data_IF_363013545101
#
_entry.id   IF_363013545101
#
_cell.length_a   1.000
_cell.length_b   1.000
_cell.length_c   1.000
_cell.angle_alpha   90.00
_cell.angle_beta   90.00
_cell.angle_gamma   90.00
#
_symmetry.space_group_name_H-M   'P 1'
#
loop_
_entity.id
_entity.type
_entity.pdbx_description
1 polymer ?
#
# COMPACT_ATOMS: atom_id res chain seq x y z
N UNK A 1 4.05 -8.67 18.15
CA UNK A 1 3.30 -7.82 17.57
C UNK A 1 1.71 -7.40 17.92
N UNK A 2 0.85 -6.88 17.98
CA UNK A 2 -0.51 -6.85 18.40
C UNK A 2 -1.33 -7.00 17.63
N UNK A 3 -1.87 -8.25 17.54
CA UNK A 3 -2.80 -9.04 16.25
C UNK A 3 -4.25 -8.22 16.01
N UNK A 4 -4.46 -7.28 15.00
CA UNK A 4 -5.66 -6.62 14.92
C UNK A 4 -6.48 -7.42 14.17
N UNK A 5 -7.66 -6.95 14.62
CA UNK A 5 -8.92 -7.70 13.78
C UNK A 5 -9.10 -7.23 12.58
N UNK A 6 -10.18 -7.70 11.52
CA UNK A 6 -10.34 -7.39 10.40
C UNK A 6 -11.07 -6.56 9.94
N UNK A 7 -12.04 -6.06 11.13
CA UNK A 7 -12.88 -5.07 10.77
C UNK A 7 -11.97 -3.46 11.94
N UNK A 8 -11.27 -3.56 12.57
CA UNK A 8 -10.58 -2.67 12.99
C UNK A 8 -9.29 -2.53 11.84
N UNK A 9 -8.57 -3.46 11.07
CA UNK A 9 -7.64 -3.43 9.75
C UNK A 9 -8.24 -2.85 9.13
N UNK A 10 -9.81 -2.64 8.86
CA UNK A 10 -10.58 -2.22 7.60
C UNK A 10 -10.70 -0.43 8.28
N UNK A 11 -10.80 -0.17 8.94
CA UNK A 11 -10.87 1.19 9.54
C UNK A 11 -10.45 2.07 9.33
N UNK A 12 -8.94 1.67 9.92
CA UNK A 12 -7.42 1.82 9.88
C UNK A 12 -6.96 2.64 8.59
N UNK A 13 -7.59 1.44 7.87
CA UNK A 13 -7.23 1.24 6.24
C UNK A 13 -7.76 2.19 6.09
N UNK A 14 -9.00 2.58 5.94
CA UNK A 14 -10.57 3.87 5.47
C UNK A 14 -9.39 4.94 5.75
N UNK A 15 -9.07 5.27 7.12
CA UNK A 15 -8.31 6.27 7.22
C UNK A 15 -7.63 6.68 6.67
N UNK A 16 -6.36 5.57 6.25
CA UNK A 16 -4.97 5.91 5.40
C UNK A 16 -5.63 6.14 3.83
N UNK A 17 -6.34 5.41 3.53
CA UNK A 17 -6.69 5.78 2.15
C UNK A 17 -7.64 7.07 2.06
N UNK A 18 -8.63 7.13 2.89
CA UNK A 18 -8.85 9.09 2.68
C UNK A 18 -7.85 9.99 2.77
N UNK A 19 -6.57 9.75 3.30
CA UNK A 19 -5.46 10.47 3.42
C UNK A 19 -4.56 10.62 1.88
N UNK A 20 -4.52 9.57 1.01
CA UNK A 20 -3.87 8.94 -0.27
C UNK A 20 -4.82 9.84 -1.32
N UNK A 21 -6.13 9.84 -0.86
CA UNK A 21 -6.99 10.67 -1.81
C UNK A 21 -7.17 12.17 -1.68
N UNK A 22 -6.87 12.60 -0.21
CA UNK A 22 -6.78 13.82 -0.35
C UNK A 22 -5.14 14.29 -0.56
N UNK A 23 -4.69 13.49 -1.14
CA UNK A 23 -2.97 14.11 -1.65
C UNK A 23 -2.30 14.36 0.06
N UNK A 24 -3.16 13.75 1.28
CA UNK A 24 -2.05 14.12 2.44
C UNK A 24 -0.89 13.84 2.51
N UNK A 25 -1.27 12.15 1.91
CA UNK A 25 0.09 10.65 1.95
C UNK A 25 -0.18 10.68 0.93
N UNK A 26 1.63 10.40 0.40
CA UNK A 26 1.59 9.86 -2.00
C UNK A 26 1.25 8.39 -1.66
N UNK A 27 1.02 8.18 -2.37
CA UNK A 27 0.43 6.57 -2.98
C UNK A 27 1.10 5.66 -2.34
N UNK A 28 2.36 5.55 -2.24
CA UNK A 28 3.66 4.89 -1.92
C UNK A 28 3.65 4.83 -0.60
N UNK A 29 3.87 5.81 -0.20
CA UNK A 29 3.64 5.93 1.50
C UNK A 29 2.36 5.58 2.66
N UNK A 30 1.54 5.60 2.17
CA UNK A 30 -0.16 5.27 1.97
C UNK A 30 0.07 4.14 2.10
N UNK A 31 0.29 3.50 1.04
CA UNK A 31 0.02 1.89 0.61
C UNK A 31 1.42 1.20 1.69
N UNK A 32 2.37 1.55 1.56
CA UNK A 32 3.74 1.48 3.06
C UNK A 32 3.22 1.45 4.75
N UNK A 33 2.30 2.18 4.79
CA UNK A 33 1.56 2.32 6.23
C UNK A 33 0.53 1.76 6.14
N UNK A 34 -0.04 1.23 5.40
CA UNK A 34 -1.42 -0.04 4.88
C UNK A 34 -0.73 -1.29 5.21
N UNK A 35 0.11 -1.27 4.82
CA UNK A 35 1.03 -2.69 4.41
C UNK A 35 1.33 -3.07 5.80
N UNK A 36 2.74 -2.02 6.23
CA UNK A 36 3.57 -2.36 7.56
C UNK A 36 3.04 -2.35 8.70
N UNK A 37 2.23 -1.41 9.05
CA UNK A 37 1.14 -1.07 10.02
C UNK A 37 -0.25 -2.09 10.37
N UNK A 38 -0.46 -1.95 9.50
CA UNK A 38 -2.08 -2.95 9.11
C UNK A 38 -2.17 -4.36 8.51
N UNK A 39 -1.82 -4.62 7.42
CA UNK A 39 -1.53 -5.79 6.61
C UNK A 39 -0.65 -6.86 7.67
N UNK A 40 0.46 -6.72 7.76
CA UNK A 40 1.35 -7.23 8.49
C UNK A 40 0.92 -7.75 9.90
N UNK A 41 0.14 -6.94 10.60
CA UNK A 41 -0.25 -7.31 12.04
C UNK A 41 -1.96 -8.11 11.88
N UNK A 42 -2.51 -8.26 10.56
CA UNK A 42 -3.33 -9.12 10.40
C UNK A 42 -3.49 -10.82 10.32
N UNK A 43 -4.05 -11.22 11.18
CA UNK A 43 -3.36 -12.95 10.85
C UNK A 43 -5.38 -13.65 10.74
N UNK A 44 -5.20 -14.64 10.22
CA UNK A 44 -4.08 -15.57 9.29
C UNK A 44 -4.12 -15.02 7.69
N UNK A 45 -4.89 -14.30 7.38
CA UNK A 45 -4.53 -13.97 5.77
C UNK A 45 -4.86 -12.61 5.46
N UNK A 46 -4.24 -11.61 4.15
CA UNK A 46 -4.05 -10.52 4.05
C UNK A 46 -5.87 -10.66 3.62
N UNK A 47 -7.01 -9.51 3.69
CA UNK A 47 -8.00 -9.44 3.04
C UNK A 47 -7.62 -9.07 1.30
N UNK A 48 -8.63 -9.83 0.73
CA UNK A 48 -8.13 -9.28 -0.80
C UNK A 48 -8.46 -7.47 -1.38
N UNK A 49 -9.55 -7.05 -0.26
CA UNK A 49 -9.62 -5.75 -0.07
C UNK A 49 -8.60 -4.34 -0.12
N UNK A 50 -7.03 -5.65 0.61
CA UNK A 50 -6.27 -4.62 1.19
C UNK A 50 -4.83 -5.04 0.29
N UNK A 51 -4.99 -6.13 -0.89
CA UNK A 51 -3.71 -6.45 -0.77
C UNK A 51 -2.66 -5.37 -1.98
N UNK A 52 -4.09 -5.02 -2.63
CA UNK A 52 -3.40 -3.98 -3.94
C UNK A 52 -2.38 -2.74 -3.09
N UNK A 53 -2.37 -2.54 -2.04
CA UNK A 53 -1.82 -1.58 -0.67
C UNK A 53 -0.27 -2.25 -0.75
N UNK A 54 0.02 -3.77 -0.60
CA UNK A 54 0.92 -4.33 0.09
C UNK A 54 1.62 -4.64 -1.37
N UNK A 55 0.89 -5.18 -2.24
CA UNK A 55 1.47 -5.71 -3.77
C UNK A 55 2.05 -4.75 -4.66
N UNK A 56 1.51 -3.52 -4.30
CA UNK A 56 2.59 -2.32 -5.38
C UNK A 56 3.15 -1.78 -4.26
N UNK A 57 3.08 -1.48 -2.87
CA UNK A 57 4.10 -0.85 -2.41
C UNK A 57 5.16 -1.40 -2.65
N UNK A 58 5.13 -3.08 -2.69
CA UNK A 58 6.76 -3.97 -2.40
C UNK A 58 6.89 -3.56 -3.62
N UNK A 59 6.35 -3.46 -5.20
CA UNK A 59 7.27 -3.54 -6.07
C UNK A 59 7.48 -2.28 -6.38
N UNK A 60 7.51 -1.22 -6.01
CA UNK A 60 8.07 -0.28 -5.59
C UNK A 60 9.08 -0.16 -5.71
N UNK A 61 8.96 -0.82 -3.97
CA UNK A 61 10.04 -0.29 -3.38
C UNK A 61 11.50 -1.45 -3.82
N UNK A 62 11.01 -2.64 -4.39
CA UNK A 62 11.92 -3.70 -5.26
C UNK A 62 12.43 -2.69 -6.65
N UNK A 63 11.91 -2.13 -7.48
CA UNK A 63 11.71 -1.23 -8.57
C UNK A 63 12.82 -0.10 -8.19
N UNK A 64 12.64 0.37 -6.86
CA UNK A 64 13.74 1.58 -6.30
C UNK A 64 15.24 0.89 -5.84
N UNK A 65 15.33 -0.56 -4.93
CA UNK A 65 16.39 -1.47 -4.47
C UNK A 65 16.77 -1.68 -6.00
N UNK A 66 16.22 -2.13 -6.74
CA UNK A 66 17.23 -2.38 -8.00
C UNK A 66 18.14 -1.39 -8.72
N UNK A 67 17.48 0.02 -9.25
CA UNK A 67 17.82 1.05 -9.58
C UNK A 67 19.29 1.43 -8.58
N UNK A 68 18.81 1.58 -7.37
CA UNK A 68 20.18 1.98 -6.35
C UNK A 68 21.17 0.47 -6.49
N UNK A 69 20.97 -0.65 -7.18
CA UNK A 69 21.66 -1.71 -7.66
C UNK A 69 22.19 -2.03 -8.47
N UNK A 70 22.61 -0.64 -9.65
CA UNK A 70 22.64 -0.60 -10.97
C UNK A 70 21.76 -1.41 -12.11
N UNK A 71 20.58 -1.58 -12.20
CA UNK A 71 19.44 -2.36 -12.34
C UNK A 71 18.68 -1.30 -13.29
N UNK A 72 17.98 -1.19 -14.20
CA UNK A 72 17.21 0.07 -14.52
C UNK A 72 16.01 0.76 -13.54
N UNK A 73 15.87 1.90 -13.97
CA UNK A 73 14.66 2.75 -12.70
C UNK A 73 13.48 3.00 -14.13
N UNK A 74 12.32 1.78 -13.98
CA UNK A 74 11.42 1.70 -14.33
C UNK A 74 10.28 2.59 -13.71
N UNK A 75 10.56 4.03 -14.26
CA UNK A 75 9.73 4.63 -13.54
C UNK A 75 8.01 5.12 -14.50
N UNK A 76 7.71 4.07 -15.28
CA UNK A 76 6.67 3.96 -15.79
C UNK A 76 5.71 2.62 -15.05
N UNK A 77 6.64 1.46 -14.49
CA UNK A 77 5.68 0.78 -13.86
C UNK A 77 6.01 1.36 -11.91
N UNK A 78 6.23 2.09 -11.55
CA UNK A 78 6.25 2.82 -10.31
C UNK A 78 5.11 3.90 -10.60
N UNK A 79 4.95 4.54 -11.82
CA UNK A 79 3.65 4.82 -12.10
C UNK A 79 2.59 4.58 -12.04
N UNK A 80 2.17 3.34 -12.44
CA UNK A 80 1.29 2.29 -12.74
C UNK A 80 1.02 1.28 -10.82
N UNK A 81 1.75 1.39 -10.34
CA UNK A 81 1.58 1.04 -9.16
C UNK A 81 1.08 1.82 -8.28
N UNK A 82 1.24 2.61 -8.36
CA UNK A 82 0.63 4.66 -7.72
C UNK A 82 -0.74 4.73 -8.08
N UNK A 83 -1.35 4.49 -9.50
CA UNK A 83 -2.18 4.49 -9.85
C UNK A 83 -3.16 3.40 -9.08
N UNK A 84 -2.90 2.38 -9.52
CA UNK A 84 -3.67 1.04 -8.67
C UNK A 84 -3.91 1.30 -7.48
N UNK A 85 -3.06 2.17 -6.51
CA UNK A 85 -2.95 1.65 -4.98
C UNK A 85 -4.01 3.25 -4.69
N UNK A 86 -4.48 3.88 -5.84
CA UNK A 86 -5.24 5.33 -5.49
C UNK A 86 -6.63 5.12 -6.10
N UNK A 87 -6.54 3.85 -6.94
CA UNK A 87 -7.63 3.31 -7.11
C UNK A 87 -8.18 1.94 -6.13
N UNK A 88 -7.36 1.67 -5.63
CA UNK A 88 -7.62 1.05 -4.45
C UNK A 88 -7.94 1.92 -3.30
N UNK A 89 -7.40 3.12 -2.90
CA UNK A 89 -7.75 4.00 -1.77
C UNK A 89 -9.39 4.25 -2.11
N UNK A 90 -9.56 4.62 -3.70
CA UNK A 90 -10.91 4.88 -3.75
C UNK A 90 -11.91 4.05 -3.61
N UNK A 91 -11.78 2.99 -3.85
CA UNK A 91 -12.80 1.68 -4.00
C UNK A 91 -13.16 1.47 -2.55
N UNK A 92 -12.00 1.82 -1.20
CA UNK A 92 -11.87 1.30 -0.01
C UNK A 92 -12.69 2.40 1.01
N UNK A 93 -13.15 3.57 -0.05
CA UNK A 93 -13.79 4.11 1.00
C UNK A 93 -15.69 3.86 0.38
#
# INVERSE_FOLDING_TARGET
>A
MKTIKIDEAHLLAKEIARKIVSQELSEHMGAMKIWKEIIDCIAPKCPDSLWAFKSNASAIEDIIWNAENGGERHDDLIRECKQEIMHAAKKLL
#
